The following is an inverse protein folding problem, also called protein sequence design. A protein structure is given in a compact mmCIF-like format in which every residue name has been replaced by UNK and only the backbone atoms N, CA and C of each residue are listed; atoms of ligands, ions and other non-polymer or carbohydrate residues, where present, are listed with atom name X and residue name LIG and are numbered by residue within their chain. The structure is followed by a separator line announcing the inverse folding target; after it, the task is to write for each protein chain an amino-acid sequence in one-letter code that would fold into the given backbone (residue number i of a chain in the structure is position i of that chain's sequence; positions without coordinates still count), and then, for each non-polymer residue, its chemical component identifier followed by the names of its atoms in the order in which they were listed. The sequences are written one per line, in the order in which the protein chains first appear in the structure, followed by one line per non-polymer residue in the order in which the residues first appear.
data_IF_997676714155
#
_entry.id   IF_997676714155
#
_cell.length_a   1.000
_cell.length_b   1.000
_cell.length_c   1.000
_cell.angle_alpha   90.00
_cell.angle_beta   90.00
_cell.angle_gamma   90.00
#
_symmetry.space_group_name_H-M   'P 1'
#
loop_
_entity.id
_entity.type
_entity.pdbx_description
1 polymer ?
#
# COMPACT_ATOMS: atom_id res chain seq x y z
N UNK A 1 5.54 17.34 17.57
CA UNK A 1 4.53 17.33 18.52
C UNK A 1 5.85 18.23 19.86
N UNK A 2 5.87 17.07 20.61
CA UNK A 2 7.13 17.75 21.90
C UNK A 2 8.21 18.54 21.70
N UNK A 3 8.47 18.23 20.56
CA UNK A 3 9.59 19.13 19.92
C UNK A 3 9.17 20.37 19.63
N UNK A 4 8.28 20.94 19.11
CA UNK A 4 7.38 22.36 18.82
C UNK A 4 7.11 23.13 19.42
N UNK A 5 6.20 22.33 20.47
CA UNK A 5 5.13 22.77 21.52
C UNK A 5 5.73 22.79 22.64
N UNK A 6 7.08 22.06 23.34
CA UNK A 6 7.16 21.45 24.19
C UNK A 6 7.11 20.26 25.34
N UNK A 7 5.22 19.90 24.82
CA UNK A 7 4.39 19.13 25.12
C UNK A 7 3.85 17.70 24.39
N UNK A 8 2.93 16.93 24.84
CA UNK A 8 2.43 16.38 23.53
C UNK A 8 1.29 16.99 23.96
N UNK A 9 0.16 17.46 23.38
CA UNK A 9 -1.30 17.40 23.64
C UNK A 9 -2.24 16.38 23.64
N UNK A 10 -3.05 16.48 24.50
CA UNK A 10 -4.26 15.03 24.05
C UNK A 10 -5.04 15.23 22.71
N UNK A 11 -4.65 13.97 22.13
CA UNK A 11 -5.42 14.05 20.74
C UNK A 11 -6.54 15.11 20.35
N UNK A 12 -7.93 14.64 21.48
CA UNK A 12 -9.05 15.88 21.34
C UNK A 12 -8.55 16.53 20.93
N UNK A 13 -7.64 17.45 21.79
CA UNK A 13 -7.91 18.87 21.43
C UNK A 13 -7.08 19.50 20.13
N UNK A 14 -6.25 18.18 19.67
CA UNK A 14 -5.50 18.58 18.04
C UNK A 14 -6.65 18.88 17.52
N UNK A 15 -7.48 17.69 17.66
CA UNK A 15 -8.65 17.35 16.61
C UNK A 15 -9.95 18.74 16.65
N UNK A 16 -9.91 19.07 17.79
CA UNK A 16 -11.01 20.34 17.97
C UNK A 16 -10.00 21.75 17.10
N UNK A 17 -8.99 21.56 17.83
CA UNK A 17 -8.31 22.98 16.62
C UNK A 17 -8.32 22.94 15.44
N UNK A 18 -8.16 21.41 14.91
CA UNK A 18 -7.50 20.92 13.14
C UNK A 18 -9.41 21.69 12.68
N UNK A 19 -10.74 21.07 13.49
CA UNK A 19 -11.50 21.55 12.54
C UNK A 19 -11.72 23.12 13.01
N UNK A 20 -11.30 23.85 14.04
CA UNK A 20 -11.41 25.14 14.08
C UNK A 20 -11.24 25.64 13.29
N UNK A 21 -9.70 25.57 12.62
CA UNK A 21 -8.78 26.30 11.92
C UNK A 21 -9.19 26.28 10.50
N UNK A 22 -9.47 24.60 9.96
CA UNK A 22 -10.27 24.56 9.08
C UNK A 22 -11.35 25.34 8.54
N UNK A 23 -12.78 25.13 9.81
CA UNK A 23 -13.62 25.76 9.42
C UNK A 23 -13.37 27.54 9.37
N UNK A 24 -12.81 27.96 9.99
CA UNK A 24 -11.77 29.73 9.73
C UNK A 24 -11.50 30.11 8.35
N UNK A 25 -10.72 29.02 8.05
CA UNK A 25 -9.79 29.02 6.80
C UNK A 25 -10.47 29.12 5.62
N UNK A 26 -11.47 28.07 5.32
CA UNK A 26 -11.97 27.18 4.13
C UNK A 26 -13.44 28.26 4.27
N UNK A 27 -13.97 29.20 5.36
CA UNK A 27 -15.66 29.55 5.43
C UNK A 27 -16.12 28.72 5.43
N UNK A 28 -16.35 27.35 5.53
CA UNK A 28 -17.12 26.46 5.44
C UNK A 28 -17.90 25.89 7.32
N UNK A 29 -18.56 25.35 7.39
CA UNK A 29 -19.09 24.83 8.49
C UNK A 29 -19.15 23.09 8.48
N UNK A 30 -18.55 22.59 9.65
CA UNK A 30 -18.78 21.01 9.51
C UNK A 30 -19.33 20.85 10.45
N UNK A 31 -20.52 20.13 10.17
CA UNK A 31 -21.74 19.17 10.70
C UNK A 31 -21.16 17.81 11.17
N UNK A 32 -21.29 17.35 12.77
CA UNK A 32 -20.93 16.42 13.16
C UNK A 32 -22.06 15.32 12.59
N UNK A 33 -21.55 14.08 12.30
CA UNK A 33 -22.47 13.57 11.59
C UNK A 33 -21.96 12.27 12.72
N UNK A 34 -23.11 10.93 12.75
CA UNK A 34 -22.35 9.67 13.27
C UNK A 34 -23.05 8.90 12.45
N UNK A 35 -22.12 7.70 12.01
CA UNK A 35 -22.41 6.65 10.94
C UNK A 35 -23.92 5.76 11.52
N UNK A 36 -24.55 5.83 10.35
CA UNK A 36 -25.55 5.16 10.07
C UNK A 36 -25.51 3.86 10.12
N UNK A 37 -27.01 3.01 11.02
CA UNK A 37 -26.75 1.44 10.92
C UNK A 37 -25.95 0.78 9.88
N UNK A 38 -25.95 0.92 8.38
CA UNK A 38 -25.73 0.28 7.43
C UNK A 38 -24.33 0.60 7.11
N UNK A 39 -23.64 1.78 7.60
CA UNK A 39 -22.23 2.19 7.57
C UNK A 39 -21.59 1.61 8.93
N UNK A 40 -22.28 1.41 9.88
CA UNK A 40 -21.71 0.53 10.72
C UNK A 40 -21.30 -0.87 10.54
N UNK A 41 -22.10 -1.57 9.96
CA UNK A 41 -22.22 -2.46 9.17
C UNK A 41 -21.01 -3.08 8.32
N UNK A 42 -20.69 -2.19 7.56
CA UNK A 42 -19.97 -1.66 6.45
C UNK A 42 -18.74 -1.70 7.27
N UNK A 43 -18.60 -0.94 7.81
CA UNK A 43 -17.39 -0.43 9.22
C UNK A 43 -16.74 -1.68 9.27
N UNK A 44 -17.63 -2.20 10.38
CA UNK A 44 -17.03 -4.06 10.87
C UNK A 44 -16.67 -5.02 9.93
N UNK A 45 -17.11 -4.93 8.43
CA UNK A 45 -17.36 -5.83 7.35
C UNK A 45 -15.53 -4.72 6.90
N UNK A 46 -15.42 -3.97 6.80
CA UNK A 46 -13.89 -3.36 6.55
C UNK A 46 -12.88 -3.60 7.19
N UNK A 47 -13.33 -3.43 8.02
CA UNK A 47 -12.57 -3.73 9.68
C UNK A 47 -11.62 -5.49 9.75
N UNK A 48 -12.54 -6.35 9.82
CA UNK A 48 -12.33 -7.80 9.52
C UNK A 48 -11.04 -8.16 8.25
N UNK A 49 -12.02 -7.25 7.13
CA UNK A 49 -11.02 -7.61 5.91
C UNK A 49 -9.58 -6.98 6.34
N UNK A 50 -9.27 -5.60 6.75
CA UNK A 50 -8.32 -4.99 6.57
C UNK A 50 -7.45 -5.40 7.73
N UNK A 51 -7.72 -6.26 8.75
CA UNK A 51 -7.06 -6.73 9.66
C UNK A 51 -6.74 -7.99 9.80
N UNK A 52 -7.30 -8.79 8.17
CA UNK A 52 -7.06 -10.43 8.13
C UNK A 52 -5.65 -10.19 7.83
N UNK A 53 -5.29 -12.10 7.87
CA UNK A 53 -3.96 -11.68 7.63
C UNK A 53 -3.77 -12.08 6.37
N UNK A 54 -4.63 -12.20 5.47
CA UNK A 54 -4.11 -12.60 4.29
C UNK A 54 -4.24 -11.17 3.36
N UNK A 55 -4.92 -10.18 4.18
CA UNK A 55 -4.67 -8.59 3.62
C UNK A 55 -3.36 -7.99 4.28
N UNK A 56 -2.90 -8.45 5.60
CA UNK A 56 -1.80 -8.05 6.02
C UNK A 56 -0.65 -8.25 5.28
N UNK A 57 -0.68 -9.44 4.99
CA UNK A 57 0.68 -10.02 4.59
C UNK A 57 0.43 -10.40 3.04
N UNK A 58 -0.36 -9.95 2.64
CA UNK A 58 -0.75 -10.34 1.13
C UNK A 58 0.42 -10.43 0.08
N UNK A 59 1.52 -9.89 0.08
CA UNK A 59 2.90 -10.20 -0.77
C UNK A 59 3.76 -10.98 0.08
N UNK A 60 3.60 -11.59 1.47
CA UNK A 60 4.03 -12.50 2.22
C UNK A 60 3.21 -13.76 1.32
N UNK A 61 2.67 -13.74 1.27
CA UNK A 61 1.75 -15.07 1.06
C UNK A 61 1.34 -15.98 -0.30
N UNK A 62 2.16 -14.55 -1.09
CA UNK A 62 1.58 -14.85 -2.58
C UNK A 62 2.60 -16.03 -3.39
N UNK A 63 4.10 -16.12 -2.41
CA UNK A 63 4.78 -17.03 -3.27
C UNK A 63 4.87 -18.07 -1.98
N UNK A 64 5.23 -19.60 -2.46
CA UNK A 64 5.53 -20.53 -1.82
C UNK A 64 6.12 -20.62 -1.21
N UNK A 65 7.65 -19.35 -1.09
CA UNK A 65 8.78 -19.12 -0.60
C UNK A 65 8.70 -18.17 0.17
N UNK A 66 9.55 -18.08 1.38
CA UNK A 66 9.83 -16.75 2.11
C UNK A 66 10.11 -15.59 1.62
N UNK A 67 9.60 -14.80 2.02
CA UNK A 67 10.05 -13.32 1.73
C UNK A 67 11.01 -12.49 2.15
N UNK A 68 11.29 -12.89 3.12
CA UNK A 68 12.77 -13.33 3.74
C UNK A 68 13.90 -13.53 2.71
N UNK A 69 13.47 -14.68 1.91
CA UNK A 69 14.70 -15.15 1.22
C UNK A 69 14.91 -14.29 0.03
N UNK A 70 13.29 -14.20 -0.11
CA UNK A 70 13.34 -12.66 -1.44
C UNK A 70 14.03 -11.88 -1.52
N UNK A 71 14.02 -11.27 -0.50
CA UNK A 71 14.53 -10.19 -0.24
C UNK A 71 16.04 -10.37 -0.20
N UNK A 72 16.48 -11.47 0.47
CA UNK A 72 18.37 -11.53 0.83
C UNK A 72 18.57 -11.88 -0.67
N UNK A 73 18.47 -12.74 -1.12
CA UNK A 73 19.04 -13.29 -2.56
C UNK A 73 18.68 -13.00 -3.60
N UNK A 74 17.58 -11.40 -4.08
CA UNK A 74 17.44 -10.93 -4.76
C UNK A 74 16.86 -11.77 -6.07
N UNK A 75 17.34 -13.43 -6.51
CA UNK A 75 16.93 -14.50 -7.66
C UNK A 75 17.10 -15.37 -6.48
N UNK A 76 15.83 -16.30 -6.76
CA UNK A 76 16.13 -17.73 -6.48
C UNK A 76 15.08 -18.75 -7.21
N UNK A 77 16.14 -19.75 -7.41
CA UNK A 77 15.41 -20.60 -8.77
C UNK A 77 14.74 -21.87 -7.81
N UNK A 78 13.75 -21.76 -8.45
CA UNK A 78 12.62 -22.28 -7.96
C UNK A 78 12.85 -24.26 -8.36
N UNK A 79 13.28 -23.92 -9.75
CA UNK A 79 13.01 -25.37 -10.65
C UNK A 79 14.13 -25.16 -11.67
N UNK A 80 14.20 -25.70 -12.73
CA UNK A 80 14.87 -25.32 -14.12
C UNK A 80 13.36 -24.44 -14.93
N UNK A 81 14.31 -23.15 -15.37
CA UNK A 81 13.14 -22.63 -16.08
C UNK A 81 12.44 -21.46 -15.51
N UNK A 82 12.33 -22.14 -14.27
CA UNK A 82 11.63 -21.11 -12.92
C UNK A 82 12.39 -20.50 -11.90
N UNK A 83 12.30 -18.97 -12.17
CA UNK A 83 12.97 -17.92 -11.13
C UNK A 83 11.91 -16.94 -10.57
N UNK A 84 12.26 -16.92 -8.77
CA UNK A 84 11.72 -15.26 -8.43
C UNK A 84 12.33 -14.59 -8.18
N UNK A 85 12.78 -13.01 -8.69
CA UNK A 85 13.82 -12.31 -9.01
C UNK A 85 12.86 -10.95 -8.14
N UNK A 86 13.85 -10.60 -7.43
CA UNK A 86 13.14 -9.16 -7.06
C UNK A 86 14.34 -7.56 -7.06
N UNK A 87 13.60 -6.58 -7.40
CA UNK A 87 14.42 -5.40 -8.11
C UNK A 87 13.94 -4.21 -7.09
N UNK A 88 14.76 -3.79 -6.68
CA UNK A 88 14.72 -2.71 -5.80
C UNK A 88 15.57 -1.10 -6.70
N UNK A 89 14.29 -0.38 -7.14
CA UNK A 89 15.10 1.06 -7.60
C UNK A 89 14.16 2.07 -7.13
N UNK A 90 15.09 2.96 -6.35
CA UNK A 90 14.96 3.81 -5.86
C UNK A 90 14.93 5.25 -6.78
N UNK A 91 13.92 5.86 -7.00
CA UNK A 91 13.53 6.84 -7.74
C UNK A 91 13.56 8.02 -6.47
N UNK A 92 12.84 9.06 -7.01
CA UNK A 92 12.33 9.99 -6.08
C UNK A 92 11.82 9.35 -4.71
N UNK A 93 10.65 8.06 -4.83
CA UNK A 93 10.73 7.33 -3.97
C UNK A 93 10.82 5.59 -4.23
N UNK A 94 10.50 4.16 -3.16
CA UNK A 94 11.46 3.20 -3.37
C UNK A 94 9.90 2.43 -4.53
N UNK A 95 10.43 1.81 -5.48
CA UNK A 95 9.95 0.92 -6.08
C UNK A 95 10.47 -0.56 -5.88
N UNK A 96 9.58 -1.52 -5.97
CA UNK A 96 9.83 -2.75 -5.29
C UNK A 96 9.07 -3.41 -6.48
N UNK A 97 10.20 -4.55 -7.25
CA UNK A 97 9.66 -5.37 -7.91
C UNK A 97 9.64 -6.68 -7.48
N UNK A 98 9.25 -7.79 -7.27
CA UNK A 98 9.15 -8.80 -7.49
C UNK A 98 8.51 -9.73 -8.21
N UNK A 99 9.02 -10.44 -9.27
CA UNK A 99 8.53 -11.15 -10.72
C UNK A 99 8.95 -12.77 -10.46
N UNK A 100 7.91 -13.40 -10.84
CA UNK A 100 8.49 -14.49 -11.34
C UNK A 100 8.21 -15.04 -12.70
N UNK A 101 9.64 -15.31 -12.67
CA UNK A 101 9.97 -15.52 -14.33
C UNK A 101 10.01 -17.28 -14.64
N UNK A 102 9.34 -17.56 -15.70
CA UNK A 102 8.98 -18.76 -16.06
C UNK A 102 9.50 -18.84 -17.83
N UNK A 103 10.58 -19.65 -18.22
CA UNK A 103 10.98 -19.74 -19.70
C UNK A 103 11.33 -18.47 -20.17
N UNK A 104 12.30 -17.56 -19.57
CA UNK A 104 12.89 -16.31 -19.59
C UNK A 104 11.50 -15.31 -19.91
N UNK A 105 10.20 -15.54 -19.43
CA UNK A 105 9.19 -14.41 -19.57
C UNK A 105 8.92 -14.41 -18.03
N UNK A 106 8.33 -12.84 -17.93
CA UNK A 106 7.64 -12.65 -16.46
C UNK A 106 6.26 -13.26 -16.63
N UNK A 107 6.06 -14.33 -15.54
CA UNK A 107 4.91 -15.03 -15.62
C UNK A 107 3.46 -13.87 -14.70
N UNK A 108 4.37 -14.04 -13.82
CA UNK A 108 3.73 -13.22 -12.58
C UNK A 108 4.79 -11.46 -11.82
N UNK A 109 4.16 -10.56 -11.53
CA UNK A 109 4.92 -10.03 -10.86
C UNK A 109 4.03 -8.86 -10.19
N UNK A 110 4.73 -8.33 -8.57
CA UNK A 110 4.13 -7.87 -7.77
C UNK A 110 5.18 -6.56 -7.62
N UNK A 111 4.42 -5.39 -7.72
CA UNK A 111 4.59 -3.82 -7.57
C UNK A 111 4.46 -3.37 -6.12
N UNK A 112 5.73 -2.45 -5.86
CA UNK A 112 5.44 -2.31 -4.22
C UNK A 112 5.88 -1.16 -3.73
N UNK A 113 5.87 -0.74 -2.76
CA UNK A 113 6.83 0.49 -2.70
C UNK A 113 6.03 1.99 -1.63
N UNK A 114 6.48 3.18 -1.68
CA UNK A 114 6.39 4.54 -1.13
C UNK A 114 5.95 5.25 -2.08
N UNK A 115 5.54 4.97 -3.42
CA UNK A 115 5.46 5.83 -4.57
C UNK A 115 3.73 5.98 -4.62
N UNK A 116 3.57 7.15 -5.02
CA UNK A 116 2.09 7.82 -5.71
C UNK A 116 1.52 7.44 -7.01
N UNK A 117 0.38 6.70 -7.11
CA UNK A 117 -0.24 6.77 -8.43
C UNK A 117 -1.52 7.75 -8.62
N UNK A 118 -1.50 8.39 -9.49
CA UNK A 118 -2.70 9.75 -9.30
C UNK A 118 -3.66 8.71 -10.03
N UNK A 119 -3.27 8.31 -11.43
CA UNK A 119 -4.25 7.77 -12.53
C UNK A 119 -3.64 6.13 -12.42
N UNK A 120 -4.62 5.07 -11.82
CA UNK A 120 -4.26 3.47 -11.64
C UNK A 120 -4.50 2.66 -12.72
N UNK A 121 -5.40 2.93 -13.16
CA UNK A 121 -5.50 2.40 -14.71
C UNK A 121 -5.02 2.89 -15.73
N UNK A 122 -4.55 4.22 -15.88
CA UNK A 122 -3.63 4.10 -17.39
C UNK A 122 -1.95 4.14 -16.64
N UNK A 123 -2.20 3.87 -15.66
CA UNK A 123 -0.50 3.35 -15.14
C UNK A 123 -0.09 1.67 -15.58
N UNK A 124 -1.86 1.13 -14.84
CA UNK A 124 -1.56 -0.33 -14.96
C UNK A 124 -1.51 -0.67 -16.56
N UNK A 125 -2.43 0.32 -17.92
CA UNK A 125 -2.00 -0.01 -19.21
C UNK A 125 -0.78 0.19 -19.91
N UNK A 126 0.22 1.31 -19.28
CA UNK A 126 1.22 1.47 -19.77
C UNK A 126 2.32 0.63 -19.42
N UNK A 127 2.07 -0.31 -18.02
CA UNK A 127 2.63 -1.40 -17.38
C UNK A 127 2.85 -2.74 -18.52
N UNK A 128 1.15 -2.75 -18.79
CA UNK A 128 1.21 -3.42 -19.85
C UNK A 128 1.61 -3.67 -20.84
N UNK A 129 1.42 -2.41 -21.75
CA UNK A 129 2.23 -2.13 -22.75
C UNK A 129 3.79 -2.53 -22.78
N UNK A 130 4.37 -2.37 -21.78
CA UNK A 130 5.93 -2.23 -21.94
C UNK A 130 6.42 -3.79 -21.24
N UNK A 131 5.35 -4.33 -20.77
CA UNK A 131 6.02 -5.49 -19.87
C UNK A 131 5.81 -6.81 -20.45
N UNK A 132 5.18 -6.66 -21.87
CA UNK A 132 4.55 -7.49 -23.19
C UNK A 132 3.84 -8.74 -22.21
N UNK A 133 3.33 -8.73 -21.41
CA UNK A 133 2.07 -9.46 -20.18
C UNK A 133 0.52 -9.14 -20.64
N UNK A 134 -0.11 -10.18 -21.35
CA UNK A 134 -1.54 -9.81 -21.62
C UNK A 134 -2.41 -10.00 -20.74
#
# INVERSE_FOLDING_TARGET
MRRELGYIPPRNVVVERLVEMFSKNLNIEFDESSLTPKEKDYLEMLKKKYSSREWLYMHELKYDIPLSDVLKYRKIKVKEGQYIVQVDYKALKLIRLIAEIRDNKISDITISGDFFVEDLVNALMKLRERLEIL
#
